data_IF_351738261286
#
_entry.id   IF_351738261286
#
_cell.length_a   1.000
_cell.length_b   1.000
_cell.length_c   1.000
_cell.angle_alpha   90.00
_cell.angle_beta   90.00
_cell.angle_gamma   90.00
#
_symmetry.space_group_name_H-M   'P 1'
#
loop_
_entity.id
_entity.type
_entity.pdbx_description
1 polymer ?
#
# COMPACT_ATOMS: atom_id res chain seq x y z
N UNK A 1 23.85 -9.48 -10.04
CA UNK A 1 22.42 -8.59 -10.42
C UNK A 1 22.66 -7.70 -11.03
N UNK A 2 21.66 -7.19 -12.55
CA UNK A 2 21.86 -6.29 -13.26
C UNK A 2 21.72 -4.93 -12.55
N UNK A 3 22.20 -3.74 -13.00
CA UNK A 3 21.47 -2.06 -12.61
C UNK A 3 20.37 -1.83 -12.51
N UNK A 4 19.76 -2.63 -13.90
CA UNK A 4 18.16 -2.48 -14.24
C UNK A 4 17.24 -3.31 -13.30
N UNK A 5 17.64 -4.28 -13.07
CA UNK A 5 17.41 -5.61 -12.23
C UNK A 5 16.83 -4.55 -10.46
N UNK A 6 18.57 -4.20 -10.53
CA UNK A 6 18.12 -3.15 -9.13
C UNK A 6 17.29 -2.41 -9.24
N UNK A 7 17.38 -1.14 -9.80
CA UNK A 7 16.47 -0.49 -10.08
C UNK A 7 14.76 -0.32 -10.05
N UNK A 8 14.45 -1.42 -10.75
CA UNK A 8 13.32 -2.54 -10.93
C UNK A 8 12.71 -2.60 -9.52
N UNK A 9 13.87 -3.41 -8.37
CA UNK A 9 13.41 -4.02 -7.30
C UNK A 9 13.22 -2.87 -6.69
N UNK A 10 14.13 -1.78 -6.50
CA UNK A 10 13.55 -0.30 -5.57
C UNK A 10 12.97 0.05 -5.76
N UNK A 11 12.66 0.45 -7.09
CA UNK A 11 11.40 1.47 -7.24
C UNK A 11 9.77 0.77 -7.39
N UNK A 12 10.24 -0.74 -7.40
CA UNK A 12 8.51 -1.67 -7.12
C UNK A 12 8.32 -1.68 -5.45
N UNK A 13 9.40 -2.09 -4.45
CA UNK A 13 9.03 -1.59 -2.85
C UNK A 13 8.87 -0.01 -2.89
N UNK A 14 9.11 0.42 -3.29
CA UNK A 14 8.87 2.35 -2.76
C UNK A 14 7.58 2.28 -2.84
N UNK A 15 7.30 1.69 -4.59
CA UNK A 15 6.17 2.45 -5.09
C UNK A 15 5.15 1.25 -3.94
N UNK A 16 5.44 0.09 -4.02
CA UNK A 16 4.35 -1.09 -3.10
C UNK A 16 4.30 -0.47 -1.74
N UNK A 17 5.15 -0.01 -0.75
CA UNK A 17 5.21 0.64 0.58
C UNK A 17 3.77 2.08 0.12
N UNK A 18 4.43 2.61 -0.41
CA UNK A 18 3.70 3.92 -0.88
C UNK A 18 2.31 3.86 -0.98
N UNK A 19 1.83 3.02 -2.30
CA UNK A 19 0.78 2.27 -2.75
C UNK A 19 0.02 2.08 -1.57
N UNK A 20 0.18 1.26 -1.11
CA UNK A 20 -0.19 -0.12 0.05
C UNK A 20 -0.85 1.27 0.87
N UNK A 21 0.33 2.36 1.66
CA UNK A 21 -0.25 2.70 3.09
C UNK A 21 -1.06 3.70 2.40
N UNK A 22 -0.84 4.48 1.39
CA UNK A 22 -2.34 5.47 0.88
C UNK A 22 -3.23 4.59 0.71
N UNK A 23 -3.60 4.00 -0.73
CA UNK A 23 -4.56 3.37 -0.68
C UNK A 23 -5.55 2.13 0.91
N UNK A 24 -4.07 2.22 1.90
CA UNK A 24 -5.34 1.33 2.98
C UNK A 24 -6.12 2.03 3.93
N UNK A 25 -5.38 3.30 4.03
CA UNK A 25 -6.68 3.77 4.68
C UNK A 25 -7.73 4.53 4.37
N UNK A 26 -8.03 4.47 3.09
CA UNK A 26 -9.31 4.36 1.96
C UNK A 26 -9.89 3.59 2.12
N UNK A 27 -9.31 2.04 2.18
CA UNK A 27 -9.71 0.91 2.45
C UNK A 27 -10.37 0.46 3.72
N UNK A 28 -9.71 1.07 4.49
CA UNK A 28 -10.09 0.64 6.59
C UNK A 28 -11.19 2.05 6.77
N UNK A 29 -11.36 2.98 6.10
CA UNK A 29 -12.42 4.32 6.05
C UNK A 29 -13.69 3.36 5.55
N UNK A 30 -13.33 2.69 3.80
CA UNK A 30 -14.80 1.94 3.21
C UNK A 30 -15.05 0.88 4.34
N UNK A 31 -14.16 0.23 5.22
CA UNK A 31 -14.43 -1.00 6.05
C UNK A 31 -15.42 -0.54 7.28
N UNK A 32 -14.87 0.03 7.58
CA UNK A 32 -15.42 0.98 9.16
C UNK A 32 -16.70 1.40 8.45
N UNK A 33 -17.62 2.24 7.11
CA UNK A 33 -18.43 2.54 7.04
C UNK A 33 -19.08 0.99 6.58
N UNK A 34 -18.88 0.43 5.91
CA UNK A 34 -19.30 -0.67 5.89
C UNK A 34 -19.80 -2.02 6.48
N UNK A 35 -19.13 -1.87 7.52
CA UNK A 35 -19.51 -2.40 8.63
C UNK A 35 -20.87 -1.78 9.90
N UNK A 36 -20.36 -0.42 9.86
CA UNK A 36 -21.72 0.47 10.47
C UNK A 36 -22.99 0.45 9.91
N UNK A 37 -23.05 0.75 8.26
CA UNK A 37 -23.85 0.55 7.28
C UNK A 37 -24.43 -0.58 6.61
N UNK A 38 -23.79 -1.83 7.21
CA UNK A 38 -24.19 -2.84 6.36
C UNK A 38 -23.97 -3.30 4.81
N UNK A 39 -22.92 -1.87 4.36
CA UNK A 39 -22.51 -2.35 2.73
C UNK A 39 -21.74 -3.34 2.05
N UNK A 40 -22.14 -4.35 1.24
CA UNK A 40 -21.06 -5.06 0.35
C UNK A 40 -19.71 -5.46 0.46
N UNK A 41 -19.03 -6.39 0.54
CA UNK A 41 -17.14 -6.47 0.49
C UNK A 41 -16.78 -5.78 1.85
N UNK A 42 -17.21 -6.05 2.96
CA UNK A 42 -16.69 -6.04 4.36
C UNK A 42 -16.24 -7.31 4.37
N UNK A 43 -14.76 -7.04 4.97
CA UNK A 43 -13.74 -7.92 5.17
C UNK A 43 -13.47 -8.12 6.46
N UNK A 44 -13.97 -7.44 7.11
CA UNK A 44 -13.54 -6.94 8.46
C UNK A 44 -15.05 -7.38 9.49
N UNK A 45 -15.12 -7.74 10.51
CA UNK A 45 -15.96 -8.19 11.26
C UNK A 45 -15.69 -8.21 12.40
N UNK A 46 -16.59 -7.73 13.54
CA UNK A 46 -17.19 -7.55 15.28
C UNK A 46 -17.44 -9.21 15.34
N UNK A 47 -16.41 -9.92 16.18
CA UNK A 47 -16.88 -10.53 17.41
C UNK A 47 -17.09 -10.28 18.43
N UNK A 48 -18.34 -10.29 18.95
CA UNK A 48 -18.45 -10.30 20.60
C UNK A 48 -18.55 -12.15 21.11
N UNK A 49 -17.71 -11.82 22.10
CA UNK A 49 -17.41 -12.84 23.53
C UNK A 49 -18.38 -13.26 24.16
N UNK A 50 -18.23 -13.93 24.74
CA UNK A 50 -19.85 -14.16 25.97
C UNK A 50 -19.34 -13.23 27.14
N UNK A 51 -18.55 -13.14 27.72
CA UNK A 51 -17.61 -12.21 28.55
C UNK A 51 -17.86 -10.81 28.11
N UNK A 52 -18.77 -10.25 26.89
CA UNK A 52 -18.20 -9.13 27.10
C UNK A 52 -17.43 -8.23 26.10
N UNK A 53 -16.22 -9.00 25.78
CA UNK A 53 -15.44 -8.53 25.09
C UNK A 53 -15.71 -8.40 23.82
N UNK A 54 -14.45 -7.59 22.92
CA UNK A 54 -14.84 -7.79 21.23
C UNK A 54 -13.82 -7.85 20.52
N UNK A 55 -13.35 -7.90 19.64
CA UNK A 55 -12.29 -8.24 18.66
C UNK A 55 -13.04 -8.27 17.19
N UNK A 56 -11.69 -7.37 16.54
CA UNK A 56 -11.81 -7.31 15.27
C UNK A 56 -11.36 -8.53 14.65
N UNK A 57 -12.33 -9.16 13.92
CA UNK A 57 -11.88 -10.30 13.08
C UNK A 57 -11.76 -9.65 10.99
N UNK A 58 -10.68 -10.75 11.09
CA UNK A 58 -10.56 -10.26 9.13
C UNK A 58 -10.17 -11.02 8.30
N UNK A 59 -10.93 -11.48 7.46
CA UNK A 59 -10.96 -12.21 6.74
C UNK A 59 -10.12 -11.94 5.43
N UNK A 60 -8.48 -12.13 5.27
CA UNK A 60 -7.34 -11.77 4.58
C UNK A 60 -7.70 -12.78 2.98
N UNK A 61 -8.62 -13.75 3.06
CA UNK A 61 -8.99 -14.47 1.89
C UNK A 61 -9.98 -13.91 0.99
N UNK A 62 -10.61 -12.49 1.40
CA UNK A 62 -11.95 -12.18 1.06
C UNK A 62 -11.39 -11.55 -0.48
N UNK A 63 -12.15 -11.64 -1.03
CA UNK A 63 -12.22 -11.34 -2.48
C UNK A 63 -11.91 -9.64 -2.66
N UNK A 64 -12.30 -8.85 -1.77
CA UNK A 64 -11.98 -7.13 -2.33
C UNK A 64 -10.41 -7.16 -1.62
N UNK A 65 -10.14 -7.74 -0.93
CA UNK A 65 -9.19 -7.55 -0.14
C UNK A 65 -7.97 -8.16 -1.18
N UNK A 66 -8.01 -9.15 -1.42
CA UNK A 66 -7.21 -9.89 -2.42
C UNK A 66 -6.93 -8.86 -3.84
N UNK A 67 -8.41 -8.25 -4.64
CA UNK A 67 -8.28 -7.35 -5.85
C UNK A 67 -7.41 -6.46 -5.15
N UNK A 68 -7.60 -5.41 -4.12
CA UNK A 68 -7.37 -4.36 -3.90
C UNK A 68 -5.82 -5.02 -3.94
N UNK A 69 -5.17 -5.98 -2.94
CA UNK A 69 -3.54 -6.10 -3.03
C UNK A 69 -3.41 -6.47 -4.33
N UNK A 70 -3.88 -6.88 -5.27
CA UNK A 70 -3.72 -7.46 -7.06
C UNK A 70 -3.75 -6.09 -7.36
N UNK A 71 -4.33 -4.60 -7.08
CA UNK A 71 -4.39 -3.67 -7.84
C UNK A 71 -3.03 -2.93 -7.37
N UNK A 72 -2.55 -2.88 -6.03
CA UNK A 72 -1.50 -2.19 -5.41
C UNK A 72 -0.07 -3.54 -5.79
N UNK A 73 0.06 -4.54 -6.07
CA UNK A 73 1.02 -5.32 -6.61
C UNK A 73 1.34 -4.67 -8.42
N UNK A 74 0.04 -4.94 -9.34
CA UNK A 74 0.19 -4.63 -10.09
C UNK A 74 0.66 -3.01 -10.73
N UNK A 75 -0.02 -2.16 -9.60
CA UNK A 75 0.90 -0.68 -9.80
C UNK A 75 2.26 -0.85 -9.91
N UNK A 76 2.61 -1.16 -8.76
CA UNK A 76 3.99 -1.34 -7.81
C UNK A 76 5.09 -2.06 -9.07
N UNK A 77 4.21 -3.07 -9.76
CA UNK A 77 5.06 -3.47 -10.67
C UNK A 77 5.38 -3.00 -12.43
N UNK A 78 4.33 -2.46 -12.51
CA UNK A 78 3.88 -1.10 -13.62
C UNK A 78 4.76 -0.24 -13.20
N UNK A 79 4.95 0.54 -12.38
CA UNK A 79 5.77 1.53 -11.79
C UNK A 79 7.90 1.21 -12.03
N UNK A 80 7.73 -0.22 -11.18
CA UNK A 80 8.99 -0.53 -11.54
C UNK A 80 9.73 -0.89 -12.95
N UNK A 81 8.81 -1.63 -13.79
CA UNK A 81 8.67 -1.47 -14.91
C UNK A 81 9.37 -0.31 -15.81
N UNK A 82 8.66 0.82 -15.59
CA UNK A 82 8.25 2.17 -16.23
C UNK A 82 9.87 2.64 -15.37
N UNK A 83 10.66 2.57 -14.49
CA UNK A 83 11.53 3.23 -14.01
C UNK A 83 12.49 2.24 -13.95
N UNK A 84 12.71 1.44 -15.16
CA UNK A 84 14.13 -0.10 -14.44
C UNK A 84 15.04 0.73 -15.28
N UNK A 85 15.31 2.01 -16.01
CA UNK A 85 16.52 2.54 -16.62
C UNK A 85 16.55 3.69 -15.84
N UNK A 86 15.61 4.35 -14.74
CA UNK A 86 16.47 5.60 -14.06
C UNK A 86 17.69 5.03 -13.26
N UNK A 87 18.55 5.08 -13.85
CA UNK A 87 19.87 5.46 -12.95
C UNK A 87 20.29 6.67 -12.62
N UNK A 88 19.29 7.93 -12.68
CA UNK A 88 19.69 8.98 -11.71
C UNK A 88 20.13 8.73 -10.52
N UNK A 89 21.46 8.49 -9.91
CA UNK A 89 21.62 9.20 -8.80
C UNK A 89 20.87 10.18 -8.22
N UNK A 90 20.83 9.87 -6.66
CA UNK A 90 20.15 11.05 -5.66
C UNK A 90 20.43 12.30 -6.82
N UNK A 91 20.09 13.09 -7.01
CA UNK A 91 20.66 14.28 -7.64
C UNK A 91 20.64 15.22 -6.38
N UNK A 92 22.34 15.10 -5.94
CA UNK A 92 22.65 16.26 -5.17
C UNK A 92 21.54 17.31 -5.71
N UNK A 93 21.00 17.99 -4.24
CA UNK A 93 20.25 19.18 -4.76
C UNK A 93 21.27 20.12 -5.75
N UNK A 94 20.67 20.56 -6.71
CA UNK A 94 21.18 21.57 -7.49
C UNK A 94 21.44 22.74 -6.46
N UNK A 95 20.29 22.61 -5.50
CA UNK A 95 20.28 23.89 -4.29
C UNK A 95 21.02 23.42 -3.64
N UNK A 96 22.16 23.61 -3.32
CA UNK A 96 22.84 23.91 -1.81
C UNK A 96 22.38 25.32 -1.23
N UNK A 97 21.86 24.50 -0.31
CA UNK A 97 21.51 25.73 0.83
C UNK A 97 22.96 26.34 1.09
N UNK A 98 22.79 28.02 0.94
CA UNK A 98 23.96 28.66 1.50
C UNK A 98 24.06 28.43 2.67
N UNK A 99 25.32 28.29 3.45
CA UNK A 99 25.54 27.93 4.87
C UNK A 99 25.17 29.07 5.76
N UNK A 100 24.33 28.87 6.58
CA UNK A 100 23.48 29.79 7.13
C UNK A 100 22.02 29.93 7.54
N UNK A 101 21.15 28.83 7.10
CA UNK A 101 19.85 28.46 7.12
C UNK A 101 19.77 27.20 7.56
#
# INVERSE_FOLDING_TARGET
MSKTTRNFIRHFWVSLGATAYLSFAVMLLYQYLAIVNDLPGAFLSVLHEANGDWWLDADWSHPVFLGWLGCVLLFAAGYGLVRRKDNREYREPDIQSQPGF
#
